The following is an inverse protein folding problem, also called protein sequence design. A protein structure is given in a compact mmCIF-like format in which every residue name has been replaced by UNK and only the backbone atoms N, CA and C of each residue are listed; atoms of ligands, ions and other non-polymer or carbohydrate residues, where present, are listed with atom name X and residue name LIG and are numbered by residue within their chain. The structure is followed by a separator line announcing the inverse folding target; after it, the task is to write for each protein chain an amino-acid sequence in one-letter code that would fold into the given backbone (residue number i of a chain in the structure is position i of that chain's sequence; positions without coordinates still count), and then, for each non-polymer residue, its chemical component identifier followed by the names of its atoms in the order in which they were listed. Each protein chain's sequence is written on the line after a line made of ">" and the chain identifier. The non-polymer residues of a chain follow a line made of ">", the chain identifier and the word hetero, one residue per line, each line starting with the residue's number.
data_IF_340812023882
#
_entry.id   IF_340812023882
#
_cell.length_a   1.000
_cell.length_b   1.000
_cell.length_c   1.000
_cell.angle_alpha   90.00
_cell.angle_beta   90.00
_cell.angle_gamma   90.00
#
_symmetry.space_group_name_H-M   'P 1'
#
loop_
_entity.id
_entity.type
_entity.pdbx_description
1 polymer ?
#
# COMPACT_ATOMS: atom_id res chain seq x y z
N UNK A 1 -9.27 -44.71 -47.91
CA UNK A 1 -10.04 -42.73 -48.40
C UNK A 1 -10.27 -42.59 -46.80
N UNK A 2 -9.59 -41.84 -46.29
CA UNK A 2 -9.81 -40.67 -45.02
C UNK A 2 -9.32 -41.23 -43.99
N UNK A 3 -8.51 -41.29 -42.94
CA UNK A 3 -8.27 -41.53 -41.72
C UNK A 3 -8.84 -39.95 -40.82
N UNK A 4 -10.00 -40.63 -39.91
CA UNK A 4 -10.52 -39.28 -39.02
C UNK A 4 -9.62 -39.16 -37.74
N UNK A 5 -9.18 -38.21 -38.13
CA UNK A 5 -7.99 -37.80 -37.00
C UNK A 5 -8.86 -37.40 -35.98
N UNK A 6 -8.12 -38.19 -34.96
CA UNK A 6 -8.41 -37.64 -33.03
C UNK A 6 -7.67 -36.50 -32.90
N UNK A 7 -8.38 -35.53 -33.03
CA UNK A 7 -8.23 -34.39 -32.69
C UNK A 7 -8.24 -34.43 -30.93
N UNK A 8 -7.10 -35.06 -30.21
CA UNK A 8 -6.34 -34.86 -28.85
C UNK A 8 -6.87 -33.51 -28.81
N UNK A 9 -7.57 -33.40 -27.62
CA UNK A 9 -7.49 -31.60 -27.06
C UNK A 9 -6.40 -30.97 -26.49
N UNK A 10 -5.71 -29.81 -27.39
CA UNK A 10 -4.72 -29.39 -27.33
C UNK A 10 -3.90 -29.35 -25.63
N UNK A 11 -2.98 -29.90 -25.12
CA UNK A 11 -2.41 -29.72 -23.68
C UNK A 11 -1.63 -28.47 -23.94
N UNK A 12 -2.56 -27.00 -23.42
CA UNK A 12 -1.27 -26.08 -23.18
C UNK A 12 -0.21 -26.32 -23.03
N UNK A 13 0.92 -26.03 -23.35
CA UNK A 13 2.54 -26.37 -22.99
C UNK A 13 2.45 -25.75 -21.51
N UNK A 14 3.13 -26.52 -20.91
CA UNK A 14 3.75 -25.75 -19.06
C UNK A 14 4.29 -24.55 -19.36
N UNK A 15 4.80 -23.96 -20.23
CA UNK A 15 5.20 -22.94 -20.60
C UNK A 15 4.27 -21.86 -20.39
N UNK A 16 3.12 -22.28 -21.37
CA UNK A 16 1.95 -21.37 -21.49
C UNK A 16 1.10 -21.22 -20.80
N UNK A 17 1.12 -22.13 -19.59
CA UNK A 17 0.44 -21.70 -18.22
C UNK A 17 1.24 -21.18 -16.91
N UNK A 18 2.66 -21.45 -17.72
CA UNK A 18 3.46 -20.99 -16.38
C UNK A 18 3.48 -18.66 -16.92
N UNK A 19 3.91 -18.74 -17.83
CA UNK A 19 3.63 -17.60 -18.77
C UNK A 19 2.30 -16.74 -18.06
N UNK A 20 1.34 -17.23 -18.26
CA UNK A 20 -0.58 -16.75 -18.09
C UNK A 20 -0.25 -16.63 -16.55
N UNK A 21 0.33 -17.28 -15.81
CA UNK A 21 0.03 -17.44 -14.23
C UNK A 21 1.16 -15.99 -13.77
N UNK A 22 2.54 -15.90 -13.95
CA UNK A 22 3.14 -14.88 -13.78
C UNK A 22 2.82 -13.36 -14.38
N UNK A 23 1.76 -13.49 -15.58
CA UNK A 23 0.97 -12.14 -15.88
C UNK A 23 0.00 -12.22 -15.09
N UNK A 24 -0.64 -13.16 -14.93
CA UNK A 24 -1.85 -12.97 -13.58
C UNK A 24 -1.05 -12.13 -12.36
N UNK A 25 -0.02 -12.34 -11.58
CA UNK A 25 0.41 -12.64 -11.09
C UNK A 25 1.02 -10.96 -10.82
N UNK A 26 1.92 -10.46 -11.78
CA UNK A 26 2.31 -9.05 -12.25
C UNK A 26 1.18 -8.47 -12.21
N UNK A 27 -0.10 -8.67 -12.99
CA UNK A 27 -1.38 -8.17 -13.20
C UNK A 27 -1.54 -7.54 -11.79
N UNK A 28 -2.49 -8.59 -11.07
CA UNK A 28 -3.01 -8.29 -9.51
C UNK A 28 -2.13 -7.45 -8.80
N UNK A 29 -0.74 -7.30 -9.09
CA UNK A 29 0.35 -6.79 -8.07
C UNK A 29 0.47 -5.23 -8.73
N UNK A 30 0.52 -5.28 -9.91
CA UNK A 30 0.61 -3.47 -10.16
C UNK A 30 -0.70 -2.86 -10.64
N UNK A 31 -2.48 -3.61 -10.88
CA UNK A 31 -3.37 -3.39 -10.07
C UNK A 31 -3.34 -2.27 -8.49
N UNK A 32 -3.23 -3.56 -7.66
CA UNK A 32 -2.69 -3.25 -6.12
C UNK A 32 -2.08 -2.20 -5.97
N UNK A 33 -0.90 -1.95 -6.54
CA UNK A 33 -0.18 -0.72 -6.11
C UNK A 33 -0.62 0.25 -7.02
N UNK A 34 -1.49 0.54 -8.05
CA UNK A 34 -2.16 1.90 -8.30
C UNK A 34 -3.60 2.01 -8.17
N UNK A 35 -3.93 1.32 -7.53
CA UNK A 35 -4.90 1.39 -6.49
C UNK A 35 -4.91 2.00 -5.44
N UNK A 36 -3.84 1.26 -4.30
CA UNK A 36 -3.00 2.13 -3.09
C UNK A 36 -2.72 3.50 -3.46
N UNK A 37 -2.00 3.74 -4.23
CA UNK A 37 -1.17 4.88 -4.44
C UNK A 37 -2.60 6.03 -4.64
N UNK A 38 -3.71 5.58 -5.48
CA UNK A 38 -5.12 6.26 -6.04
C UNK A 38 -5.52 6.76 -4.32
N UNK A 39 -6.06 5.83 -3.62
CA UNK A 39 -6.99 5.31 -2.65
C UNK A 39 -6.11 6.92 -1.45
N UNK A 40 -5.07 6.60 -1.23
CA UNK A 40 -4.20 7.78 -0.57
C UNK A 40 -3.99 8.78 -0.71
N UNK A 41 -4.15 9.34 -2.40
CA UNK A 41 -3.99 10.70 -3.01
C UNK A 41 -5.73 10.97 -2.59
N UNK A 42 -6.78 10.01 -3.22
CA UNK A 42 -7.83 10.81 -2.68
C UNK A 42 -8.70 10.77 -1.13
N UNK A 43 -7.44 10.25 -0.16
CA UNK A 43 -7.86 9.82 1.52
C UNK A 43 -8.75 9.35 1.36
N UNK A 44 -9.53 8.13 0.44
CA UNK A 44 -9.62 6.94 0.37
C UNK A 44 -9.94 6.01 1.17
N UNK A 45 -9.87 6.19 2.78
CA UNK A 45 -9.29 4.80 3.67
C UNK A 45 -10.60 3.60 3.56
N UNK A 46 -11.34 3.85 3.49
CA UNK A 46 -12.51 2.47 2.67
C UNK A 46 -11.87 1.81 1.87
N UNK A 47 -11.61 2.39 0.96
CA UNK A 47 -10.96 1.99 -0.58
C UNK A 47 -9.55 1.29 -0.20
N UNK A 48 -8.94 2.16 0.25
CA UNK A 48 -7.68 1.81 0.74
C UNK A 48 -7.26 0.18 1.27
N UNK A 49 -8.78 -0.06 2.40
CA UNK A 49 -8.84 -1.12 3.25
C UNK A 49 -9.05 -2.35 2.49
N UNK A 50 -9.57 -2.29 1.31
CA UNK A 50 -9.81 -3.28 0.76
C UNK A 50 -9.09 -3.55 -0.49
N UNK A 51 -8.13 -2.19 -0.63
CA UNK A 51 -6.78 -2.90 -1.72
C UNK A 51 -5.51 -3.92 -0.52
N UNK A 52 -5.63 -3.70 0.34
CA UNK A 52 -4.14 -4.07 1.68
C UNK A 52 -4.53 -5.87 1.57
N UNK A 53 -5.80 -6.41 1.37
CA UNK A 53 -5.61 -7.99 0.74
C UNK A 53 -4.92 -8.71 -0.26
N UNK A 54 -5.70 -7.62 -1.61
CA UNK A 54 -4.71 -7.65 -2.77
C UNK A 54 -3.35 -7.49 -2.63
N UNK A 55 -2.92 -6.92 -2.07
CA UNK A 55 -1.66 -6.74 -2.26
C UNK A 55 -0.37 -7.96 -1.58
N UNK A 56 -1.18 -8.18 -0.54
CA UNK A 56 -0.96 -9.45 0.37
C UNK A 56 -1.17 -10.62 -0.16
N UNK A 57 -2.26 -10.52 -1.35
CA UNK A 57 -2.46 -11.86 -1.97
C UNK A 57 -1.38 -11.87 -3.30
N UNK A 58 -1.20 -10.65 -3.61
CA UNK A 58 0.11 -10.43 -4.82
C UNK A 58 1.57 -10.87 -4.49
N UNK A 59 1.31 -10.07 -3.11
CA UNK A 59 2.87 -10.95 -2.31
C UNK A 59 2.98 -12.69 -2.55
N UNK A 60 1.88 -13.07 -1.62
CA UNK A 60 2.02 -14.91 -1.52
C UNK A 60 1.39 -15.12 -2.92
N UNK A 61 1.56 -14.54 -4.13
CA UNK A 61 1.46 -15.35 -5.14
C UNK A 61 2.96 -15.17 -6.21
N UNK A 62 3.63 -14.63 -5.55
CA UNK A 62 5.30 -14.21 -5.88
C UNK A 62 6.17 -15.11 -5.16
N UNK A 63 6.05 -15.64 -3.85
CA UNK A 63 6.22 -15.85 -2.90
C UNK A 63 6.23 -17.60 -3.34
N UNK A 64 4.82 -17.76 -3.54
CA UNK A 64 4.55 -19.40 -4.31
C UNK A 64 5.07 -20.17 -5.05
N UNK A 65 5.71 -19.10 -6.04
CA UNK A 65 6.66 -19.51 -6.90
C UNK A 65 8.07 -19.94 -6.54
N UNK A 66 8.36 -21.42 -7.16
CA UNK A 66 9.68 -22.15 -6.72
C UNK A 66 10.85 -21.43 -6.43
N UNK A 67 11.30 -21.28 -5.10
CA UNK A 67 12.44 -20.53 -5.10
C UNK A 67 11.91 -18.96 -4.39
N UNK A 68 10.44 -18.48 -4.61
CA UNK A 68 10.43 -16.97 -4.17
C UNK A 68 10.74 -16.06 -4.87
N UNK A 69 11.14 -15.38 -4.56
CA UNK A 69 10.68 -13.87 -5.48
C UNK A 69 12.10 -14.04 -6.61
N UNK A 70 13.13 -15.24 -6.19
CA UNK A 70 14.55 -15.40 -6.69
C UNK A 70 13.48 -16.22 -8.03
N UNK A 71 12.84 -17.03 -8.03
CA UNK A 71 11.91 -18.27 -8.57
C UNK A 71 11.11 -17.19 -9.65
N UNK A 72 10.58 -16.63 -8.98
CA UNK A 72 9.50 -15.61 -10.19
C UNK A 72 10.64 -14.92 -11.10
N UNK A 73 11.50 -14.09 -10.67
CA UNK A 73 12.60 -13.61 -11.66
C UNK A 73 13.00 -14.32 -12.39
N UNK A 74 13.94 -15.74 -12.29
CA UNK A 74 13.92 -16.77 -13.06
C UNK A 74 13.07 -17.02 -14.22
N UNK A 75 11.85 -17.35 -13.90
CA UNK A 75 10.80 -17.39 -14.18
C UNK A 75 10.02 -16.34 -15.35
N UNK A 76 10.38 -15.07 -15.04
CA UNK A 76 10.15 -13.78 -16.01
C UNK A 76 11.27 -14.09 -17.06
N UNK A 77 12.85 -14.29 -16.45
CA UNK A 77 13.79 -14.74 -17.86
C UNK A 77 13.26 -15.58 -18.44
N UNK A 78 12.84 -16.89 -18.51
CA UNK A 78 12.32 -17.49 -19.28
C UNK A 78 11.44 -17.29 -20.35
N UNK A 79 10.61 -16.59 -19.71
CA UNK A 79 9.41 -15.46 -21.10
C UNK A 79 9.89 -15.73 -22.34
N UNK A 80 9.36 -15.46 -23.13
CA UNK A 80 9.62 -14.58 -24.68
C UNK A 80 9.87 -13.19 -24.92
N UNK A 81 11.11 -12.86 -25.54
CA UNK A 81 11.32 -11.57 -25.12
C UNK A 81 10.18 -10.41 -24.67
N UNK A 82 8.84 -10.36 -26.17
CA UNK A 82 7.76 -10.14 -26.16
C UNK A 82 7.13 -9.92 -24.92
N UNK A 83 6.64 -10.94 -23.78
CA UNK A 83 6.18 -11.64 -22.82
C UNK A 83 7.23 -10.30 -21.63
N UNK A 84 8.20 -11.05 -21.87
CA UNK A 84 9.46 -10.26 -20.88
C UNK A 84 9.13 -8.48 -20.70
N UNK A 85 9.05 -8.21 -22.12
CA UNK A 85 9.35 -6.72 -22.19
C UNK A 85 8.20 -6.29 -21.53
N UNK A 86 6.58 -6.75 -22.02
CA UNK A 86 5.23 -6.53 -21.23
C UNK A 86 5.79 -6.70 -19.66
N UNK A 87 5.95 -7.59 -19.30
CA UNK A 87 5.89 -7.49 -17.72
C UNK A 87 7.25 -6.51 -17.17
N UNK A 88 8.00 -6.30 -17.27
CA UNK A 88 8.85 -5.71 -17.44
C UNK A 88 8.65 -3.90 -17.36
N UNK A 89 7.57 -3.49 -18.17
CA UNK A 89 6.79 -2.85 -17.71
C UNK A 89 6.11 -2.62 -17.03
N UNK A 90 5.25 -3.51 -16.79
CA UNK A 90 4.21 -3.18 -15.84
C UNK A 90 4.79 -3.36 -14.27
N UNK A 91 6.27 -4.04 -14.46
CA UNK A 91 6.52 -3.99 -13.21
C UNK A 91 7.30 -2.59 -13.16
N UNK A 92 8.28 -2.18 -13.53
CA UNK A 92 8.23 -0.76 -13.72
C UNK A 92 7.43 0.82 -13.05
N UNK A 93 6.34 0.35 -13.94
CA UNK A 93 5.10 0.88 -13.29
C UNK A 93 4.97 0.94 -12.09
N UNK A 94 4.66 -0.37 -11.91
CA UNK A 94 4.09 -0.51 -10.32
C UNK A 94 5.31 -0.47 -9.14
N UNK A 95 6.29 0.08 -9.53
CA UNK A 95 7.42 0.62 -8.34
C UNK A 95 7.28 1.83 -8.21
N UNK A 96 6.98 2.49 -9.46
CA UNK A 96 6.56 3.76 -9.49
C UNK A 96 5.79 4.22 -8.98
N UNK A 97 4.45 3.54 -8.56
CA UNK A 97 3.48 3.74 -7.58
C UNK A 97 3.52 3.57 -6.72
N UNK A 98 4.43 2.40 -6.25
CA UNK A 98 4.52 1.58 -5.14
C UNK A 98 5.26 3.15 -4.38
N UNK A 99 6.64 3.73 -4.93
CA UNK A 99 7.27 4.94 -4.75
C UNK A 99 6.61 6.09 -4.34
N UNK A 100 5.71 6.33 -5.43
CA UNK A 100 4.68 7.47 -4.93
C UNK A 100 3.87 7.50 -3.20
N UNK A 101 3.03 5.83 -3.61
CA UNK A 101 2.42 5.75 -2.66
C UNK A 101 3.09 5.64 -0.75
N UNK A 102 4.42 5.01 -1.06
CA UNK A 102 5.23 5.57 0.15
C UNK A 102 5.54 6.58 0.43
N UNK A 103 5.88 7.54 -0.05
CA UNK A 103 6.18 9.14 -0.04
C UNK A 103 4.39 9.65 0.66
N UNK A 104 3.76 9.32 0.28
CA UNK A 104 2.16 10.16 0.66
C UNK A 104 2.36 9.38 2.20
N UNK A 105 2.45 8.37 1.96
CA UNK A 105 2.40 7.70 3.79
C UNK A 105 3.47 8.44 4.92
N UNK A 106 4.90 9.03 4.31
CA UNK A 106 5.59 9.15 5.26
C UNK A 106 4.74 10.63 5.36
N UNK A 107 4.51 11.48 4.45
CA UNK A 107 3.90 12.54 4.26
C UNK A 107 2.81 12.91 5.31
N UNK A 108 1.86 11.68 5.40
CA UNK A 108 0.28 11.75 5.88
C UNK A 108 0.87 11.43 7.97
N UNK A 109 1.95 10.75 8.21
CA UNK A 109 2.57 10.46 9.44
C UNK A 109 3.05 11.89 9.69
N UNK A 110 3.58 11.92 9.59
CA UNK A 110 4.50 13.50 9.66
C UNK A 110 3.90 14.19 9.91
N UNK A 111 2.33 14.63 8.83
CA UNK A 111 1.63 15.33 9.12
C UNK A 111 0.17 14.80 10.68
N UNK A 112 0.12 13.99 10.81
CA UNK A 112 -0.06 13.03 11.73
C UNK A 112 0.66 13.32 13.36
N UNK A 113 1.74 13.01 13.33
CA UNK A 113 2.70 13.75 14.28
C UNK A 113 2.69 15.46 14.77
N UNK A 114 2.34 16.14 13.42
CA UNK A 114 2.66 17.52 13.67
C UNK A 114 1.66 17.52 14.67
N UNK A 115 0.12 17.74 13.93
CA UNK A 115 -1.30 17.43 14.57
C UNK A 115 -1.29 16.88 16.00
N UNK A 116 -0.95 16.33 16.39
CA UNK A 116 -0.32 15.39 17.68
C UNK A 116 0.18 16.47 18.87
N UNK A 117 1.41 16.66 18.25
CA UNK A 117 1.94 17.85 18.91
C UNK A 117 1.48 18.68 19.49
N UNK A 118 1.03 19.46 18.33
CA UNK A 118 -0.25 20.90 18.49
C UNK A 118 -1.17 20.58 19.38
N UNK A 119 -1.87 19.40 19.22
CA UNK A 119 -3.21 19.31 20.46
C UNK A 119 -2.38 19.19 22.16
N UNK A 120 -1.16 18.55 22.07
CA UNK A 120 -0.76 18.31 23.57
C UNK A 120 -0.32 19.79 24.22
N UNK A 121 0.09 20.69 22.93
CA UNK A 121 0.60 22.27 23.48
C UNK A 121 -0.56 22.29 23.43
N UNK A 122 -1.61 23.10 23.20
CA UNK A 122 -3.24 23.08 23.25
C UNK A 122 -3.73 22.71 24.86
N UNK A 123 -3.60 21.58 25.03
CA UNK A 123 -4.41 20.82 26.27
C UNK A 123 -3.38 21.21 27.26
N UNK A 124 -1.79 21.43 27.18
CA UNK A 124 -1.15 22.09 28.15
C UNK A 124 -1.33 23.50 28.62
N UNK A 125 -1.67 24.21 27.62
CA UNK A 125 -1.88 25.58 27.64
C UNK A 125 -3.08 26.17 28.31
N UNK A 126 -4.09 25.01 28.26
CA UNK A 126 -5.86 25.52 29.13
C UNK A 126 -5.41 24.90 30.84
N UNK A 127 -4.24 24.67 31.68
CA UNK A 127 -3.74 25.04 32.55
C UNK A 127 -3.66 26.30 33.40
N UNK A 128 -3.78 27.66 32.83
CA UNK A 128 -3.46 28.76 33.27
C UNK A 128 -4.90 29.62 32.19
N UNK A 129 -6.16 29.23 32.70
CA UNK A 129 -7.08 30.03 32.81
C UNK A 129 -7.43 30.94 33.74
N UNK A 130 -8.29 32.12 33.73
CA UNK A 130 -8.11 33.12 34.47
C UNK A 130 -9.18 33.18 36.04
N UNK A 131 -9.07 31.68 36.38
CA UNK A 131 -9.61 31.23 37.13
C UNK A 131 -8.97 31.44 38.39
N UNK A 132 -7.42 31.25 38.51
CA UNK A 132 -6.98 31.18 39.78
C UNK A 132 -6.92 32.92 40.44
N UNK A 133 -7.58 33.64 40.56
CA UNK A 133 -7.95 35.10 40.84
C UNK A 133 -9.44 35.08 41.85
N UNK A 134 -9.78 33.63 42.42
CA UNK A 134 -10.91 33.69 43.32
C UNK A 134 -10.24 33.90 44.79
N UNK A 135 -10.33 35.38 44.92
CA UNK A 135 -10.01 35.77 46.10
C UNK A 135 -11.67 35.45 46.95
N UNK A 136 -10.89 34.25 48.26
CA UNK A 136 -11.55 34.10 49.07
C UNK A 136 -12.48 35.33 50.04
N UNK A 137 -14.20 35.52 49.36
CA UNK A 137 -14.68 36.51 50.35
C UNK A 137 -13.95 36.18 51.96
N UNK A 138 -13.01 37.20 52.96
CA UNK A 138 -12.73 37.19 53.65
C UNK A 138 -11.63 37.50 54.12
N UNK A 139 -10.48 37.61 54.00
CA UNK A 139 -9.51 38.44 54.28
C UNK A 139 -9.09 39.31 54.51
N UNK A 140 -9.21 40.04 55.84
CA UNK A 140 -9.25 41.31 56.71
C UNK A 140 -7.83 41.93 56.44
N UNK A 141 -8.01 43.13 55.26
CA UNK A 141 -7.16 43.62 55.11
C UNK A 141 -6.89 44.61 56.61
N UNK A 142 -5.84 44.07 57.46
CA UNK A 142 -5.05 44.73 58.56
C UNK A 142 -4.05 45.53 58.43
N UNK A 143 -5.09 47.21 57.95
CA UNK A 143 -4.24 48.49 57.58
C UNK A 143 -3.09 48.45 59.30
N UNK A 144 -1.96 48.67 59.21
CA UNK A 144 -0.90 49.11 60.26
C UNK A 144 -0.57 50.29 60.03
N UNK A 145 -0.76 51.58 60.73
CA UNK A 145 -0.14 52.78 60.22
C UNK A 145 1.26 53.07 60.53
#
# INVERSE_FOLDING_TARGET
>A
MIIDGDRSPGTASTSDSEALRIAATVDLLSEALAEQRQSITASNWSRLDKVLPLLGKAVSEVESFPGGETGFKDAIERLSFESRQEIEGKLLRANEDRLVAAELIRINLWRANAIRTLQMQADSSDGYGPSSMRVAPGSKLSARA
#
